data_IF_609903376035
#
_entry.id   IF_609903376035
#
_cell.length_a   1.000
_cell.length_b   1.000
_cell.length_c   1.000
_cell.angle_alpha   90.00
_cell.angle_beta   90.00
_cell.angle_gamma   90.00
#
_symmetry.space_group_name_H-M   'P 1'
#
loop_
_entity.id
_entity.type
_entity.pdbx_description
1 polymer ?
#
# COMPACT_ATOMS: atom_id res chain seq x y z
N UNK A 1 4.92 -17.96 9.19
CA UNK A 1 4.33 -17.97 8.43
C UNK A 1 4.74 -18.36 7.17
N UNK A 2 4.15 -19.46 6.38
CA UNK A 2 4.69 -19.55 5.09
C UNK A 2 3.72 -18.81 3.69
N UNK A 3 4.44 -17.87 3.07
CA UNK A 3 3.22 -17.59 1.87
C UNK A 3 3.21 -18.51 0.66
N UNK A 4 1.81 -18.22 0.04
CA UNK A 4 1.81 -18.83 -1.50
C UNK A 4 2.54 -18.11 -2.74
N UNK A 5 2.98 -18.99 -3.35
CA UNK A 5 3.79 -17.98 -4.69
C UNK A 5 3.22 -16.51 -4.96
N UNK A 6 1.67 -16.47 -5.07
CA UNK A 6 1.26 -15.27 -5.13
C UNK A 6 1.95 -14.17 -4.05
N UNK A 7 1.63 -14.83 -2.78
CA UNK A 7 2.17 -13.52 -1.55
C UNK A 7 3.17 -13.55 -1.63
N UNK A 8 4.36 -14.31 -2.13
CA UNK A 8 5.96 -14.19 -2.43
C UNK A 8 6.24 -12.90 -3.09
N UNK A 9 5.49 -12.96 -4.34
CA UNK A 9 5.21 -12.39 -5.40
C UNK A 9 4.93 -10.38 -5.08
N UNK A 10 4.07 -10.92 -4.30
CA UNK A 10 3.17 -9.54 -3.40
C UNK A 10 4.59 -8.52 -2.69
N UNK A 11 5.06 -9.55 -1.68
CA UNK A 11 6.05 -9.12 -0.73
C UNK A 11 7.11 -8.59 -1.66
N UNK A 12 8.00 -9.54 -2.44
CA UNK A 12 8.89 -9.00 -3.82
C UNK A 12 8.68 -7.63 -3.94
N UNK A 13 7.57 -7.65 -4.89
CA UNK A 13 7.60 -6.27 -5.48
C UNK A 13 6.88 -4.97 -4.48
N UNK A 14 6.73 -5.25 -3.42
CA UNK A 14 6.32 -4.38 -2.09
C UNK A 14 7.78 -3.90 -1.71
N UNK A 15 8.79 -5.10 -1.52
CA UNK A 15 10.24 -4.16 -1.02
C UNK A 15 10.97 -3.43 -2.55
N UNK A 16 10.95 -4.59 -3.15
CA UNK A 16 11.37 -3.36 -4.65
C UNK A 16 10.74 -1.88 -4.62
N UNK A 17 9.57 -1.72 -4.47
CA UNK A 17 9.56 -0.08 -4.26
C UNK A 17 9.44 0.71 -4.11
N UNK A 18 10.89 0.22 -2.96
CA UNK A 18 11.48 1.19 -2.20
C UNK A 18 12.71 1.62 -2.76
N UNK A 19 12.92 0.27 -3.31
CA UNK A 19 14.59 0.32 -3.82
C UNK A 19 14.49 0.81 -5.28
N UNK A 20 13.81 1.07 -5.80
CA UNK A 20 12.97 1.83 -7.22
C UNK A 20 12.53 3.08 -7.13
N UNK A 21 11.88 3.47 -5.99
CA UNK A 21 11.99 4.57 -5.38
C UNK A 21 12.26 5.72 -4.10
N UNK A 22 13.21 5.99 -4.64
CA UNK A 22 14.29 6.52 -3.62
C UNK A 22 13.29 7.49 -2.43
N UNK A 23 12.50 8.13 -2.84
CA UNK A 23 11.38 8.92 -1.94
C UNK A 23 10.40 8.26 -1.40
N UNK A 24 9.98 6.99 -1.50
CA UNK A 24 9.54 6.21 -0.95
C UNK A 24 10.24 5.26 0.09
N UNK A 25 9.22 5.25 1.70
CA UNK A 25 9.61 4.62 2.79
C UNK A 25 8.52 3.58 2.92
N UNK A 26 9.27 2.32 3.45
CA UNK A 26 8.04 1.60 3.84
C UNK A 26 8.35 1.09 5.49
N UNK A 27 7.18 1.07 5.96
CA UNK A 27 7.19 0.90 7.65
C UNK A 27 6.32 -0.49 7.32
N UNK A 28 5.76 -0.88 8.51
CA UNK A 28 5.33 -2.17 8.29
C UNK A 28 4.15 -2.58 7.53
N UNK A 29 3.87 -3.93 6.94
CA UNK A 29 3.28 -4.35 5.97
C UNK A 29 2.77 -5.52 6.07
N UNK A 30 1.50 -6.00 5.79
CA UNK A 30 1.60 -7.64 5.70
C UNK A 30 0.21 -8.16 4.23
N UNK A 31 0.86 -9.09 4.19
CA UNK A 31 0.38 -9.90 2.98
C UNK A 31 -0.54 -11.16 3.37
N UNK A 32 -1.75 -10.89 3.73
CA UNK A 32 -2.92 -11.87 3.59
C UNK A 32 -3.20 -12.45 2.54
N UNK A 33 -4.11 -13.88 2.60
CA UNK A 33 -5.02 -14.46 1.31
C UNK A 33 -5.81 -13.95 0.36
N UNK A 34 -6.48 -12.67 1.25
CA UNK A 34 -7.56 -11.82 0.46
C UNK A 34 -7.29 -9.92 0.27
N UNK A 35 -6.30 -9.91 1.09
CA UNK A 35 -5.74 -8.46 1.14
C UNK A 35 -4.36 -8.17 1.21
N UNK A 36 -3.70 -7.31 0.90
CA UNK A 36 -2.52 -6.68 1.82
C UNK A 36 -2.70 -4.71 2.52
N UNK A 37 -2.18 -4.91 3.49
CA UNK A 37 -1.92 -3.99 4.08
C UNK A 37 -0.56 -3.25 4.31
N UNK A 38 -0.50 -2.10 4.30
CA UNK A 38 1.34 -1.54 4.46
C UNK A 38 1.15 0.10 4.86
N UNK A 39 1.76 0.52 5.38
CA UNK A 39 2.17 1.68 6.24
C UNK A 39 3.27 1.95 4.95
N UNK A 40 3.52 3.67 4.29
CA UNK A 40 4.41 3.68 3.44
C UNK A 40 4.09 5.22 3.77
N UNK A 41 5.28 5.96 3.91
CA UNK A 41 6.06 7.48 4.02
C UNK A 41 6.36 7.86 2.11
N UNK A 42 6.06 8.84 2.13
CA UNK A 42 6.11 9.47 0.69
C UNK A 42 7.42 11.10 0.62
N UNK A 43 8.43 10.65 0.92
CA UNK A 43 9.25 12.38 1.13
C UNK A 43 9.09 13.30 -0.48
N UNK A 44 8.82 14.65 -0.17
CA UNK A 44 8.83 15.25 -1.14
C UNK A 44 9.76 16.37 -0.31
N UNK A 45 11.36 16.13 -1.10
CA UNK A 45 12.33 17.13 -0.42
C UNK A 45 11.87 18.66 -0.71
N UNK A 46 10.78 19.08 -1.72
CA UNK A 46 10.70 20.42 -1.84
C UNK A 46 9.92 21.10 -0.68
N UNK A 47 9.33 20.28 -0.20
CA UNK A 47 7.89 20.73 0.98
C UNK A 47 9.14 20.29 2.19
N UNK A 48 9.61 19.26 2.35
CA UNK A 48 10.36 19.10 3.45
C UNK A 48 11.26 20.51 3.64
N UNK A 49 12.14 20.73 2.88
CA UNK A 49 12.32 22.77 3.03
C UNK A 49 11.83 23.52 3.41
N UNK A 50 10.60 23.67 3.01
CA UNK A 50 9.73 24.96 3.95
C UNK A 50 9.21 24.42 5.21
N UNK A 51 9.41 22.94 4.95
CA UNK A 51 8.65 22.68 6.79
C UNK A 51 9.85 22.87 7.51
N UNK A 52 10.96 23.26 7.22
CA UNK A 52 12.15 23.71 8.51
C UNK A 52 12.07 25.01 8.89
N UNK A 53 11.16 26.12 8.40
CA UNK A 53 11.03 27.42 8.59
C UNK A 53 10.56 27.15 9.34
N UNK A 54 10.31 27.63 10.51
CA UNK A 54 8.82 27.35 11.81
C UNK A 54 8.55 29.01 11.64
N UNK A 55 7.75 29.57 10.55
CA UNK A 55 7.14 30.91 11.05
C UNK A 55 6.73 31.26 9.62
N UNK A 56 5.78 30.75 9.08
CA UNK A 56 4.37 31.10 8.85
C UNK A 56 3.13 30.11 8.24
N UNK A 57 2.15 30.67 8.64
CA UNK A 57 0.90 29.78 8.57
C UNK A 57 0.37 30.24 7.20
N UNK A 58 0.79 29.41 6.10
CA UNK A 58 0.13 30.37 4.80
C UNK A 58 -0.03 28.34 4.07
N UNK A 59 -1.61 28.07 4.74
CA UNK A 59 -2.23 27.25 3.69
C UNK A 59 -2.35 27.81 2.39
N UNK A 60 -1.54 27.25 1.69
CA UNK A 60 -1.67 27.23 0.58
C UNK A 60 -0.73 26.36 -0.51
N UNK A 61 -0.78 25.53 -1.32
CA UNK A 61 -2.15 25.74 -1.95
C UNK A 61 -2.94 23.80 -2.47
N UNK A 62 -4.32 23.77 -2.25
CA UNK A 62 -4.67 22.49 -3.03
C UNK A 62 -4.36 22.98 -4.50
N UNK A 63 -3.43 22.37 -5.52
CA UNK A 63 -3.67 22.01 -6.59
C UNK A 63 -4.71 21.26 -6.82
N UNK A 64 -5.93 21.60 -7.44
CA UNK A 64 -6.67 21.33 -7.98
C UNK A 64 -6.48 21.24 -9.72
N UNK A 65 -5.92 19.49 -9.91
CA UNK A 65 -5.39 20.14 -11.67
C UNK A 65 -7.67 19.65 -12.22
N UNK A 66 -7.35 20.57 -12.62
CA UNK A 66 -8.69 20.54 -14.03
C UNK A 66 -7.82 19.96 -14.71
N UNK A 67 -8.13 18.45 -15.37
CA UNK A 67 -8.16 18.47 -16.71
C UNK A 67 -7.20 17.00 -16.63
N UNK A 68 -7.95 15.47 -17.42
CA UNK A 68 -7.47 14.56 -17.44
C UNK A 68 -6.88 13.57 -16.78
N UNK A 69 -7.19 13.13 -15.68
CA UNK A 69 -6.75 12.63 -14.68
C UNK A 69 -5.49 11.59 -15.22
N UNK A 70 -4.55 12.40 -15.13
CA UNK A 70 -2.83 11.57 -15.62
C UNK A 70 -2.35 11.65 -14.18
N UNK A 71 -1.94 10.37 -13.63
CA UNK A 71 -1.96 10.43 -12.21
C UNK A 71 -0.39 11.03 -12.10
N UNK A 72 -0.34 11.97 -10.85
CA UNK A 72 0.66 12.83 -10.96
C UNK A 72 2.24 12.03 -10.35
N UNK A 73 2.82 12.62 -11.05
CA UNK A 73 3.98 11.69 -10.87
C UNK A 73 4.82 11.71 -9.65
N UNK A 74 4.89 10.21 -8.97
CA UNK A 74 5.15 10.40 -7.57
C UNK A 74 3.85 10.37 -5.99
N UNK A 75 2.92 10.85 -6.83
CA UNK A 75 1.61 10.10 -5.92
C UNK A 75 1.50 8.82 -5.30
N UNK A 76 0.99 8.77 -4.12
CA UNK A 76 0.18 7.16 -4.45
C UNK A 76 -0.36 6.59 -5.20
N UNK A 77 -1.25 6.68 -5.54
CA UNK A 77 -1.72 6.15 -6.83
C UNK A 77 -0.82 6.09 -8.23
N UNK A 78 0.23 6.61 -8.17
CA UNK A 78 1.11 6.58 -9.40
C UNK A 78 1.92 5.17 -8.82
N UNK A 79 2.44 5.19 -7.23
CA UNK A 79 3.05 4.02 -7.11
C UNK A 79 2.30 2.99 -6.25
N UNK A 80 0.72 2.93 -6.04
CA UNK A 80 0.27 1.68 -6.06
C UNK A 80 -0.05 1.10 -7.26
N UNK A 81 -0.68 1.64 -8.24
CA UNK A 81 -0.79 1.76 -9.91
C UNK A 81 0.13 0.48 -10.81
N UNK A 82 1.43 0.78 -10.29
CA UNK A 82 2.65 0.34 -10.56
C UNK A 82 3.12 -0.91 -10.06
N UNK A 83 3.07 -0.88 -8.65
CA UNK A 83 3.02 -2.01 -7.42
C UNK A 83 2.00 -2.97 -8.45
N UNK A 84 0.59 -2.77 -8.57
CA UNK A 84 -0.39 -3.91 -8.45
C UNK A 84 -0.13 -4.31 -10.52
N UNK A 85 0.29 -3.16 -11.16
CA UNK A 85 0.80 -4.29 -12.59
C UNK A 85 1.77 -4.99 -12.62
N UNK A 86 2.71 -4.69 -11.26
CA UNK A 86 4.09 -5.79 -11.74
C UNK A 86 3.73 -7.02 -11.08
N UNK A 87 3.22 -6.92 -9.72
CA UNK A 87 2.43 -8.23 -9.26
C UNK A 87 1.39 -8.88 -10.26
N UNK A 88 0.43 -8.14 -11.05
CA UNK A 88 -0.65 -8.86 -11.76
C UNK A 88 0.90 -10.12 -13.40
N UNK A 89 1.74 -8.97 -13.74
CA UNK A 89 2.43 -9.25 -14.86
C UNK A 89 3.50 -10.46 -14.44
N UNK A 90 4.36 -10.78 -13.40
CA UNK A 90 4.30 -11.90 -12.65
C UNK A 90 3.53 -13.07 -12.34
N UNK A 91 2.75 -12.52 -11.63
CA UNK A 91 1.43 -13.49 -11.10
C UNK A 91 1.15 -14.12 -12.38
N UNK A 92 0.62 -13.75 -13.58
CA UNK A 92 0.63 -14.36 -14.54
C UNK A 92 1.52 -15.15 -15.79
N UNK A 93 2.53 -14.50 -15.73
CA UNK A 93 3.31 -15.66 -15.92
C UNK A 93 3.55 -16.97 -15.54
N UNK A 94 3.08 -17.30 -14.02
CA UNK A 94 3.40 -18.25 -13.37
C UNK A 94 2.15 -18.87 -13.73
N UNK A 95 1.03 -18.33 -14.62
CA UNK A 95 -0.86 -19.27 -14.64
C UNK A 95 -1.34 -19.01 -13.65
N UNK A 96 -1.00 -18.29 -13.46
CA UNK A 96 -2.34 -17.72 -12.60
C UNK A 96 -3.09 -16.86 -12.75
N UNK A 97 -3.58 -16.67 -13.46
CA UNK A 97 -4.71 -15.98 -14.81
C UNK A 97 -6.30 -15.39 -14.01
N UNK A 98 -6.69 -16.46 -12.86
CA UNK A 98 -7.28 -15.83 -12.09
C UNK A 98 -7.17 -14.78 -10.80
N UNK A 99 -6.23 -14.37 -10.89
CA UNK A 99 -5.62 -13.28 -10.09
C UNK A 99 -5.93 -11.83 -10.26
N UNK A 100 -6.51 -11.06 -9.56
CA UNK A 100 -7.35 -10.00 -9.36
C UNK A 100 -7.41 -8.85 -8.49
N UNK A 101 -6.70 -8.11 -8.90
CA UNK A 101 -7.04 -6.69 -7.74
C UNK A 101 -8.60 -5.89 -7.87
N UNK A 102 -9.24 -5.91 -6.19
CA UNK A 102 -10.10 -4.56 -6.45
C UNK A 102 -9.48 -3.63 -7.14
N UNK A 103 -10.09 -3.05 -7.65
CA UNK A 103 -9.84 -1.89 -8.64
C UNK A 103 -9.73 -0.46 -7.61
N UNK A 104 -10.04 -0.45 -6.89
CA UNK A 104 -9.84 0.61 -6.15
C UNK A 104 -8.83 0.11 -4.69
N UNK A 105 -8.37 0.98 -3.70
CA UNK A 105 -7.60 0.51 -2.76
C UNK A 105 -8.28 1.90 -1.67
N UNK A 106 -7.99 1.34 -0.56
CA UNK A 106 -8.24 2.03 0.52
C UNK A 106 -6.58 2.92 1.30
N UNK A 107 -6.88 4.29 1.69
CA UNK A 107 -5.65 5.33 2.00
C UNK A 107 -6.20 6.25 2.80
N UNK A 108 -5.39 6.22 3.88
CA UNK A 108 -5.38 7.34 5.26
C UNK A 108 -4.03 7.77 5.54
N UNK A 109 -4.00 8.96 5.66
CA UNK A 109 -3.45 9.79 6.31
C UNK A 109 -3.32 9.78 7.75
N UNK A 110 -2.11 8.75 8.39
CA UNK A 110 -1.80 8.80 9.54
C UNK A 110 -1.21 10.41 10.03
N UNK A 111 -1.71 10.78 10.97
CA UNK A 111 -1.85 12.10 11.79
C UNK A 111 -0.73 12.12 12.83
N UNK A 112 -0.85 11.44 13.28
CA UNK A 112 -0.22 11.44 14.78
C UNK A 112 1.01 10.07 15.28
N UNK A 113 1.80 10.63 16.25
CA UNK A 113 1.96 9.38 16.76
C UNK A 113 1.32 8.28 16.91
N UNK A 114 0.65 8.09 17.84
CA UNK A 114 0.33 7.36 18.51
C UNK A 114 -1.17 6.45 17.48
N UNK A 115 -1.35 7.65 16.28
CA UNK A 115 -2.30 6.76 15.29
C UNK A 115 -0.84 5.89 14.94
N UNK A 116 -0.08 6.23 14.56
CA UNK A 116 0.97 5.38 13.63
C UNK A 116 1.19 4.37 14.43
N UNK A 117 1.45 3.79 15.73
CA UNK A 117 1.98 3.24 16.95
C UNK A 117 0.65 1.96 16.25
N UNK A 118 -0.28 2.72 16.88
CA UNK A 118 -1.18 1.78 16.79
C UNK A 118 -1.78 0.91 15.46
N UNK A 119 -1.51 1.49 14.49
CA UNK A 119 -1.95 1.43 13.09
C UNK A 119 -0.64 0.09 12.53
N UNK A 120 0.59 0.17 13.41
CA UNK A 120 1.35 -0.37 12.86
C UNK A 120 1.47 -2.21 14.16
N UNK A 121 0.83 -1.66 15.32
CA UNK A 121 0.66 -2.87 15.84
C UNK A 121 -0.43 -3.48 15.35
N UNK A 122 -1.64 -3.19 14.95
CA UNK A 122 -2.64 -3.76 13.90
C UNK A 122 -1.66 -4.46 12.95
N UNK A 123 -1.19 -3.75 11.84
CA UNK A 123 -0.39 -4.73 10.62
C UNK A 123 0.00 -6.13 11.53
N UNK A 124 1.06 -5.58 12.59
CA UNK A 124 2.01 -6.72 12.97
C UNK A 124 1.27 -7.59 13.41
N UNK A 125 0.15 -7.98 14.04
CA UNK A 125 -1.15 -8.54 15.37
C UNK A 125 -1.88 -9.19 14.24
N UNK A 126 -2.52 -8.47 13.26
CA UNK A 126 -3.51 -9.14 12.13
C UNK A 126 -3.04 -10.50 11.61
N UNK A 127 -2.00 -10.76 11.03
CA UNK A 127 -1.81 -12.12 10.89
C UNK A 127 -2.37 -13.38 11.59
N UNK A 128 -2.05 -13.16 13.14
CA UNK A 128 -2.65 -13.42 14.44
C UNK A 128 -4.08 -13.90 14.55
N UNK A 129 -4.57 -12.77 14.49
CA UNK A 129 -6.08 -12.39 14.44
C UNK A 129 -6.86 -13.06 13.53
N UNK A 130 -6.31 -13.10 12.20
CA UNK A 130 -6.98 -13.88 11.10
C UNK A 130 -8.30 -14.72 11.23
N UNK A 131 -7.78 -15.90 11.76
CA UNK A 131 -9.01 -16.53 12.50
C UNK A 131 -10.13 -16.59 12.90
N UNK A 132 -10.12 -15.18 13.69
CA UNK A 132 -10.73 -14.73 14.29
C UNK A 132 -11.64 -13.36 14.12
N UNK A 133 -10.71 -12.86 12.80
CA UNK A 133 -11.53 -11.26 11.91
C UNK A 133 -12.98 -11.40 11.15
N UNK A 134 -13.39 -10.44 11.53
CA UNK A 134 -14.57 -9.94 10.53
C UNK A 134 -14.51 -10.22 8.71
N UNK A 135 -13.23 -10.18 8.66
CA UNK A 135 -13.08 -10.34 7.43
C UNK A 135 -12.98 -11.91 6.78
N UNK A 136 -12.97 -12.59 7.76
CA UNK A 136 -12.65 -14.16 7.66
C UNK A 136 -13.91 -14.47 7.22
N UNK A 137 -13.80 -14.49 5.85
CA UNK A 137 -14.67 -15.30 4.55
C UNK A 137 -13.78 -16.86 4.38
N UNK A 138 -14.04 -17.57 5.19
CA UNK A 138 -14.06 -19.21 4.37
C UNK A 138 -14.82 -18.90 2.98
N UNK A 139 -14.13 -19.03 1.89
CA UNK A 139 -15.53 -19.09 0.57
C UNK A 139 -15.69 -20.83 0.63
N UNK A 140 -16.83 -20.94 1.15
CA UNK A 140 -17.45 -22.52 1.31
C UNK A 140 -16.92 -23.52 -0.25
N UNK A 141 -16.30 -24.42 0.29
CA UNK A 141 -15.84 -25.49 -0.51
C UNK A 141 -17.27 -25.96 -1.10
N UNK A 142 -17.64 -25.28 -2.62
CA UNK A 142 -18.46 -26.02 -3.47
C UNK A 142 -18.34 -27.69 -3.52
N UNK A 143 -18.71 -28.62 -2.42
CA UNK A 143 -18.77 -30.08 -2.54
C UNK A 143 -19.37 -30.29 -4.11
N UNK A 144 -18.90 -31.10 -4.60
CA UNK A 144 -19.27 -31.57 -6.08
C UNK A 144 -20.45 -32.23 -5.42
#
# INVERSE_FOLDING_TARGET
MQYSAIGEIIADEWQRTAIVRPYVVLDEWVVMPNHFHAIVGIQNPVFDQFSRFPDDVETTQRVVSTGVSRLQPKSLGAIVGQFKSMCTKRIWAMDYHEFAWQSRFYDRIIPDRFAFDRIRQYIKTNPERWKTDKFFKMKPIQSN
#
